data_IF_043978194369
#
_entry.id   IF_043978194369
#
_cell.length_a   1.000
_cell.length_b   1.000
_cell.length_c   1.000
_cell.angle_alpha   90.00
_cell.angle_beta   90.00
_cell.angle_gamma   90.00
#
_symmetry.space_group_name_H-M   'P 1'
#
loop_
_entity.id
_entity.type
_entity.pdbx_description
1 polymer ?
#
# COMPACT_ATOMS: atom_id res chain seq x y z
N UNK A 1 12.41 15.29 -5.89
CA UNK A 1 12.14 13.94 -7.02
C UNK A 1 10.84 13.97 -7.19
N UNK A 2 10.69 13.77 -7.90
CA UNK A 2 9.52 13.76 -8.94
C UNK A 2 8.38 12.52 -9.15
N UNK A 3 7.19 13.08 -8.33
CA UNK A 3 6.34 11.62 -8.31
C UNK A 3 5.83 10.71 -9.30
N UNK A 4 6.18 9.50 -9.22
CA UNK A 4 5.50 8.79 -10.14
C UNK A 4 3.81 8.51 -10.09
N UNK A 5 3.18 8.02 -11.44
CA UNK A 5 1.94 8.11 -11.14
C UNK A 5 1.37 6.95 -12.27
N UNK A 6 0.65 6.65 -12.07
CA UNK A 6 -0.84 5.41 -13.04
C UNK A 6 -2.33 5.95 -13.02
N UNK A 7 -2.87 6.33 -14.26
CA UNK A 7 -4.20 6.41 -14.78
C UNK A 7 -5.00 5.19 -13.54
N UNK A 8 -5.68 4.94 -13.04
CA UNK A 8 -7.18 4.12 -12.84
C UNK A 8 -8.15 4.77 -12.42
N UNK A 9 -9.37 4.04 -13.18
CA UNK A 9 -10.46 4.91 -13.22
C UNK A 9 -10.70 6.18 -13.40
N UNK A 10 -10.09 6.21 -14.42
CA UNK A 10 -10.06 8.30 -14.32
C UNK A 10 -9.71 8.91 -13.38
N UNK A 11 -8.58 8.39 -13.17
CA UNK A 11 -8.10 8.58 -11.48
C UNK A 11 -7.02 8.96 -11.84
N UNK A 12 -5.84 9.89 -11.56
CA UNK A 12 -4.21 9.50 -11.65
C UNK A 12 -4.12 9.47 -10.13
N UNK A 13 -3.23 8.65 -10.13
CA UNK A 13 -2.69 7.94 -8.50
C UNK A 13 -1.47 8.43 -8.65
N UNK A 14 -0.77 9.75 -7.38
CA UNK A 14 0.78 9.90 -7.99
C UNK A 14 1.12 8.76 -6.45
N UNK A 15 2.67 8.73 -6.42
CA UNK A 15 3.25 7.63 -5.30
C UNK A 15 4.67 8.30 -5.08
N UNK A 16 5.79 8.26 -4.15
CA UNK A 16 6.70 8.52 -4.40
C UNK A 16 7.47 7.79 -5.12
N UNK A 17 8.60 8.22 -6.01
CA UNK A 17 9.18 7.43 -6.57
C UNK A 17 9.93 6.07 -5.88
N UNK A 18 11.44 5.11 -6.28
CA UNK A 18 12.14 4.37 -5.89
C UNK A 18 13.08 5.44 -5.77
N UNK A 19 13.59 5.37 -4.29
CA UNK A 19 13.66 3.86 -3.33
C UNK A 19 12.32 3.78 -2.15
N UNK A 20 11.97 4.30 -2.90
CA UNK A 20 10.27 4.10 -2.20
C UNK A 20 9.38 3.38 -2.88
N UNK A 21 8.56 2.56 -2.08
CA UNK A 21 7.55 1.54 -2.53
C UNK A 21 6.33 1.56 -3.01
N UNK A 22 5.94 3.35 -3.20
CA UNK A 22 4.95 3.56 -4.00
C UNK A 22 4.77 3.03 -5.43
N UNK A 23 5.77 2.62 -6.07
CA UNK A 23 5.05 1.41 -7.40
C UNK A 23 4.92 0.27 -6.95
N UNK A 24 4.89 -0.28 -6.01
CA UNK A 24 4.20 -1.55 -5.27
C UNK A 24 2.14 -1.15 -5.45
N UNK A 25 2.40 -0.14 -5.12
CA UNK A 25 0.62 0.58 -5.71
C UNK A 25 0.37 0.46 -6.09
N UNK A 26 0.98 1.18 -7.33
CA UNK A 26 0.92 1.30 -8.54
C UNK A 26 0.98 0.29 -9.64
N UNK A 27 1.59 -0.95 -9.67
CA UNK A 27 1.89 -1.91 -10.42
C UNK A 27 0.21 -2.80 -10.30
N UNK A 28 0.11 -2.73 -8.68
CA UNK A 28 -1.12 -3.44 -8.50
C UNK A 28 -2.17 -3.18 -8.94
N UNK A 29 -2.63 -1.78 -8.69
CA UNK A 29 -3.39 -1.07 -9.66
C UNK A 29 -3.61 -1.34 -10.60
N UNK A 30 -2.68 -1.23 -11.48
CA UNK A 30 -2.66 -1.40 -13.11
C UNK A 30 -3.11 -2.51 -13.45
N UNK A 31 -2.71 -4.11 -12.47
CA UNK A 31 -2.91 -4.95 -13.00
C UNK A 31 -4.74 -5.21 -12.53
N UNK A 32 -5.21 -4.58 -11.27
CA UNK A 32 -6.46 -4.87 -10.89
C UNK A 32 -7.52 -3.67 -12.17
N UNK A 33 -6.80 -2.81 -12.67
CA UNK A 33 -7.42 -2.00 -14.00
C UNK A 33 -8.14 -2.85 -14.88
N UNK A 34 -8.02 -3.91 -15.17
CA UNK A 34 -8.26 -5.15 -16.01
C UNK A 34 -9.81 -6.21 -15.72
N UNK A 35 -9.63 -5.57 -14.26
CA UNK A 35 -10.71 -6.38 -13.38
C UNK A 35 -11.95 -5.35 -13.29
N UNK A 36 -13.02 -5.68 -13.60
CA UNK A 36 -14.56 -4.83 -13.21
C UNK A 36 -15.09 -5.25 -12.09
N UNK A 37 -13.96 -4.90 -10.90
CA UNK A 37 -14.00 -4.69 -9.44
C UNK A 37 -15.10 -3.63 -9.35
N UNK A 38 -16.09 -3.02 -10.10
CA UNK A 38 -16.97 -2.27 -9.26
C UNK A 38 -18.44 -3.20 -9.44
N UNK A 39 -18.72 -3.91 -10.02
CA UNK A 39 -19.50 -5.17 -10.21
C UNK A 39 -19.76 -5.92 -9.13
N UNK A 40 -18.63 -6.58 -8.92
CA UNK A 40 -18.39 -7.42 -7.34
C UNK A 40 -18.46 -6.80 -6.68
N UNK A 41 -19.34 -7.77 -5.43
CA UNK A 41 -19.21 -7.50 -4.55
C UNK A 41 -17.88 -6.78 -3.44
N UNK A 42 -18.23 -5.45 -2.36
CA UNK A 42 -16.64 -5.75 -1.64
C UNK A 42 -16.45 -6.74 -0.86
N UNK A 43 -17.14 -7.65 -0.48
CA UNK A 43 -16.30 -8.92 0.18
C UNK A 43 -16.41 -10.58 -0.70
N UNK A 44 -16.78 -10.45 -1.74
CA UNK A 44 -16.71 -11.48 -2.49
C UNK A 44 -15.79 -12.40 -3.23
N UNK A 45 -15.57 -13.71 -2.55
CA UNK A 45 -14.29 -14.42 -2.43
C UNK A 45 -13.29 -14.03 -4.04
N UNK A 46 -14.29 -13.33 -5.22
CA UNK A 46 -13.48 -13.56 -6.28
C UNK A 46 -12.71 -11.83 -6.14
N UNK A 47 -13.24 -11.04 -5.63
CA UNK A 47 -12.69 -9.37 -5.36
C UNK A 47 -11.51 -10.28 -4.75
N UNK A 48 -11.59 -10.31 -3.51
CA UNK A 48 -10.96 -10.53 -2.21
C UNK A 48 -9.35 -10.97 -3.35
N UNK A 49 -9.61 -12.41 -3.59
CA UNK A 49 -9.03 -13.29 -4.62
C UNK A 49 -7.89 -12.69 -5.25
N UNK A 50 -8.66 -11.61 -6.29
CA UNK A 50 -7.45 -10.56 -7.47
C UNK A 50 -6.64 -9.51 -7.07
N UNK A 51 -7.40 -9.17 -5.59
CA UNK A 51 -6.95 -8.42 -5.14
C UNK A 51 -5.23 -8.84 -4.15
N UNK A 52 -5.99 -10.10 -3.72
CA UNK A 52 -4.25 -10.57 -2.83
C UNK A 52 -3.75 -10.80 -3.93
N UNK A 53 -4.21 -11.35 -5.14
CA UNK A 53 -3.35 -11.92 -6.05
C UNK A 53 -2.43 -10.86 -6.82
N UNK A 54 -3.13 -9.50 -6.92
CA UNK A 54 -2.38 -8.46 -7.60
C UNK A 54 -0.87 -7.86 -6.59
N UNK A 55 -1.29 -7.86 -5.60
CA UNK A 55 -0.40 -7.71 -4.74
C UNK A 55 0.94 -8.56 -4.44
N UNK A 56 0.77 -9.59 -4.39
CA UNK A 56 1.63 -10.54 -4.62
C UNK A 56 2.28 -10.61 -5.99
N UNK A 57 1.96 -10.27 -7.34
CA UNK A 57 2.79 -9.78 -7.97
C UNK A 57 3.58 -8.62 -8.50
N UNK A 58 2.62 -7.12 -7.22
CA UNK A 58 3.36 -6.49 -7.69
C UNK A 58 4.61 -6.37 -6.40
N UNK A 59 4.37 -6.98 -5.49
CA UNK A 59 5.63 -7.48 -4.22
C UNK A 59 6.88 -8.45 -5.16
N UNK A 60 6.24 -8.93 -5.72
CA UNK A 60 7.61 -10.11 -6.44
C UNK A 60 8.88 -8.93 -7.26
N UNK A 61 7.75 -8.16 -7.96
CA UNK A 61 8.31 -7.14 -8.66
C UNK A 61 9.00 -6.07 -8.09
N UNK A 62 8.58 -4.98 -7.13
CA UNK A 62 8.95 -4.24 -6.63
C UNK A 62 10.11 -4.91 -5.53
N UNK A 63 10.04 -5.87 -4.85
CA UNK A 63 11.48 -6.47 -4.36
C UNK A 63 12.63 -6.76 -4.93
N UNK A 64 12.57 -7.20 -6.27
CA UNK A 64 13.66 -7.02 -6.88
C UNK A 64 14.08 -5.67 -7.62
N UNK A 65 13.27 -5.15 -8.04
CA UNK A 65 13.27 -3.92 -8.91
C UNK A 65 13.78 -2.51 -7.58
N UNK A 66 13.11 -2.31 -6.66
CA UNK A 66 13.15 -1.26 -6.12
C UNK A 66 14.29 -1.46 -5.42
N UNK A 67 15.45 -0.02 -5.36
CA UNK A 67 16.40 -0.52 -5.22
C UNK A 67 16.55 1.88 -5.21
N UNK A 68 17.73 2.03 -4.87
CA UNK A 68 18.56 3.64 -5.13
C UNK A 68 18.79 3.56 -6.33
N UNK A 69 18.36 4.61 -6.98
CA UNK A 69 17.90 4.82 -8.84
C UNK A 69 20.00 5.54 -9.09
N UNK A 70 20.08 5.83 -7.59
CA UNK A 70 21.85 6.46 -7.97
C UNK A 70 22.58 5.22 -8.46
N UNK A 71 22.53 4.17 -8.31
CA UNK A 71 23.04 2.49 -8.38
C UNK A 71 22.82 2.05 -9.03
N UNK A 72 21.72 1.47 -9.19
CA UNK A 72 20.70 0.67 -10.43
C UNK A 72 20.12 1.18 -11.25
N UNK A 73 19.66 0.62 -12.32
CA UNK A 73 19.00 1.19 -13.26
C UNK A 73 17.53 0.29 -13.24
N UNK A 74 16.44 1.22 -12.46
CA UNK A 74 15.35 0.71 -12.39
C UNK A 74 14.11 0.89 -13.64
N UNK A 75 13.66 -0.47 -14.38
CA UNK A 75 13.00 0.44 -15.63
C UNK A 75 11.46 0.61 -15.22
N UNK A 76 11.35 1.68 -14.62
CA UNK A 76 9.86 2.61 -13.79
C UNK A 76 9.34 2.50 -15.32
N UNK A 77 9.21 2.84 -16.69
CA UNK A 77 8.05 2.80 -18.02
C UNK A 77 7.91 1.78 -18.10
N UNK A 78 8.83 0.36 -18.35
CA UNK A 78 7.98 -0.54 -18.29
C UNK A 78 7.11 -0.99 -17.40
N UNK A 79 7.80 -1.07 -16.15
CA UNK A 79 7.07 -1.77 -14.63
C UNK A 79 5.16 -1.16 -14.67
N UNK A 80 5.56 0.22 -15.00
CA UNK A 80 4.28 0.74 -14.93
C UNK A 80 3.45 1.11 -16.01
N UNK A 81 3.50 0.19 -17.01
CA UNK A 81 3.14 0.21 -18.55
C UNK A 81 2.15 -0.79 -18.10
N UNK A 82 0.76 -0.48 -18.84
CA UNK A 82 -0.08 -1.40 -19.03
C UNK A 82 -0.05 -2.83 -19.64
N UNK A 83 1.00 -2.36 -20.98
CA UNK A 83 1.15 -3.88 -21.27
C UNK A 83 1.75 -4.70 -20.35
N UNK A 84 2.81 -4.63 -19.65
CA UNK A 84 3.24 -5.36 -18.71
C UNK A 84 2.33 -5.81 -17.63
N UNK A 85 1.14 -4.54 -17.21
CA UNK A 85 0.23 -4.76 -16.51
C UNK A 85 -0.36 -6.24 -16.96
N UNK A 86 -0.75 -6.36 -18.18
CA UNK A 86 -1.88 -7.19 -18.88
C UNK A 86 -1.21 -8.57 -18.82
N UNK A 87 -0.05 -8.34 -19.03
CA UNK A 87 1.24 -10.26 -18.92
C UNK A 87 1.38 -10.43 -17.66
N UNK A 88 1.22 -9.91 -16.65
CA UNK A 88 1.47 -9.97 -15.27
C UNK A 88 -0.06 -10.19 -14.50
N UNK A 89 -1.45 -10.06 -15.12
CA UNK A 89 -2.63 -10.38 -14.80
C UNK A 89 -2.95 -11.94 -15.40
N UNK A 90 -2.10 -12.42 -16.46
CA UNK A 90 -2.57 -13.80 -17.18
C UNK A 90 -2.11 -14.39 -16.57
N UNK A 91 -0.62 -14.43 -15.12
CA UNK A 91 -0.33 -15.19 -14.26
C UNK A 91 -1.59 -15.48 -13.17
N UNK A 92 -2.68 -14.38 -12.85
CA UNK A 92 -3.52 -14.78 -12.16
C UNK A 92 -4.74 -15.38 -12.58
N UNK A 93 -4.50 -17.19 -11.46
CA UNK A 93 -5.88 -17.80 -12.09
C UNK A 93 -6.90 -17.98 -11.12
N UNK A 94 -7.70 -17.48 -11.69
CA UNK A 94 -9.22 -16.69 -11.59
C UNK A 94 -10.20 -18.04 -9.95
N UNK A 95 -8.91 -19.09 -9.75
CA UNK A 95 -9.80 -20.13 -8.88
C UNK A 95 -8.17 -20.73 -8.22
N UNK A 96 -7.65 -20.63 -8.06
CA UNK A 96 -6.36 -21.11 -7.62
C UNK A 96 -5.23 -19.99 -6.73
N UNK A 97 -4.73 -19.96 -5.59
CA UNK A 97 -3.97 -18.53 -5.33
C UNK A 97 -2.28 -19.09 -5.72
N UNK A 98 -1.40 -18.37 -6.29
CA UNK A 98 -0.18 -18.26 -6.78
C UNK A 98 0.76 -18.60 -5.31
N UNK A 99 0.85 -19.49 -4.77
CA UNK A 99 1.54 -19.52 -3.27
C UNK A 99 2.74 -19.21 -3.46
N UNK A 100 3.71 -19.25 -4.32
CA UNK A 100 5.12 -18.80 -4.32
C UNK A 100 5.21 -17.40 -5.29
N UNK A 101 5.35 -16.11 -4.96
CA UNK A 101 6.87 -15.28 -5.23
C UNK A 101 7.98 -15.22 -4.30
N UNK A 102 9.09 -16.45 -4.63
CA UNK A 102 9.97 -16.69 -3.74
C UNK A 102 10.13 -15.43 -2.78
N UNK A 103 11.13 -15.39 -1.64
CA UNK A 103 11.66 -14.35 -0.88
C UNK A 103 10.75 -13.50 0.34
N UNK A 104 11.29 -13.87 2.01
CA UNK A 104 10.93 -12.95 2.87
C UNK A 104 11.75 -13.40 3.56
N UNK A 105 11.58 -12.21 4.67
CA UNK A 105 11.92 -12.20 6.31
C UNK A 105 11.27 -11.74 6.98
N UNK A 106 11.39 -11.84 8.36
CA UNK A 106 10.54 -11.28 9.28
C UNK A 106 10.72 -10.48 10.28
N UNK A 107 9.69 -9.19 10.29
CA UNK A 107 9.39 -8.41 11.62
C UNK A 107 8.44 -7.89 11.52
N UNK A 108 7.06 -7.73 12.09
CA UNK A 108 6.28 -6.61 12.13
C UNK A 108 5.81 -5.76 13.47
N UNK A 109 6.88 -4.68 12.70
CA UNK A 109 6.38 -3.35 13.90
C UNK A 109 6.80 -2.07 13.34
N UNK A 110 5.50 -1.37 13.21
CA UNK A 110 5.99 0.00 12.14
C UNK A 110 5.79 0.97 13.52
N UNK A 111 6.34 1.50 13.46
CA UNK A 111 6.37 3.43 14.18
C UNK A 111 6.09 3.96 13.06
N UNK A 112 4.98 4.56 12.45
CA UNK A 112 4.78 5.38 11.13
C UNK A 112 3.73 6.33 11.73
N UNK A 113 3.59 7.54 11.39
CA UNK A 113 2.42 8.37 11.40
C UNK A 113 2.37 8.78 10.09
N UNK A 114 1.25 8.80 9.71
CA UNK A 114 0.26 10.05 8.99
C UNK A 114 -0.01 10.83 8.87
N UNK A 115 -0.37 11.94 8.32
CA UNK A 115 -1.18 13.07 7.89
C UNK A 115 -1.45 13.67 7.22
N UNK A 116 -2.92 13.95 6.55
CA UNK A 116 -3.22 14.69 5.00
C UNK A 116 -4.22 16.22 5.89
N UNK A 117 -3.72 17.31 5.18
CA UNK A 117 -3.86 18.60 4.85
C UNK A 117 -4.40 18.90 4.09
N UNK A 118 -5.76 19.96 3.66
CA UNK A 118 -6.14 20.43 2.51
C UNK A 118 -6.58 21.58 2.64
N UNK A 119 -6.19 22.96 2.15
CA UNK A 119 -6.49 24.64 3.01
C UNK A 119 -7.54 24.61 1.89
N UNK A 120 -8.41 26.12 2.48
CA UNK A 120 -9.32 26.78 1.41
C UNK A 120 -9.15 27.01 -0.40
N UNK A 121 -7.94 27.18 -0.43
CA UNK A 121 -7.45 27.35 -1.67
C UNK A 121 -7.67 26.20 -2.36
N UNK A 122 -7.62 24.66 -1.83
CA UNK A 122 -7.56 23.69 -2.67
C UNK A 122 -5.94 22.76 -2.88
N UNK A 123 -4.91 23.40 -1.82
CA UNK A 123 -3.53 23.20 -1.74
C UNK A 123 -3.79 21.80 -0.82
N UNK A 124 -3.10 20.77 -1.04
CA UNK A 124 -3.12 19.12 -0.47
C UNK A 124 -1.32 19.34 -0.14
N UNK A 125 -1.20 18.83 1.33
CA UNK A 125 -0.33 17.86 2.20
C UNK A 125 -0.89 16.74 2.37
N UNK A 126 -0.19 15.35 1.39
CA UNK A 126 0.23 14.02 2.20
C UNK A 126 1.09 14.11 2.63
N UNK A 127 1.41 13.43 3.96
CA UNK A 127 2.72 13.73 4.91
C UNK A 127 3.00 12.84 5.70
N UNK A 128 3.65 12.13 5.62
CA UNK A 128 4.74 10.52 6.54
C UNK A 128 5.84 10.70 7.16
N UNK A 129 5.87 10.37 8.25
CA UNK A 129 6.83 10.48 8.91
C UNK A 129 6.92 8.99 9.69
N UNK A 130 8.12 8.25 9.97
CA UNK A 130 8.20 7.32 10.13
C UNK A 130 9.72 6.58 10.72
N UNK A 131 10.03 6.01 11.78
CA UNK A 131 11.41 5.34 12.16
C UNK A 131 11.83 3.86 11.71
N UNK A 132 10.68 3.60 11.03
CA UNK A 132 10.74 2.08 10.08
C UNK A 132 10.19 1.03 11.51
N UNK A 133 10.54 0.34 12.30
CA UNK A 133 10.12 -0.08 13.35
C UNK A 133 10.17 0.44 14.59
N UNK A 134 9.20 0.75 15.16
CA UNK A 134 8.78 1.20 16.49
C UNK A 134 9.63 2.43 17.03
N UNK A 135 10.53 1.94 18.06
CA UNK A 135 11.78 3.17 18.38
C UNK A 135 12.90 3.10 17.61
N UNK A 136 12.64 2.79 16.03
CA UNK A 136 14.29 2.93 15.14
C UNK A 136 15.06 1.66 15.86
N UNK A 137 15.68 2.39 15.96
CA UNK A 137 17.57 1.79 16.11
C UNK A 137 17.52 1.92 18.19
N UNK A 138 16.54 2.46 18.69
CA UNK A 138 16.30 3.00 19.82
C UNK A 138 18.10 3.47 20.30
N UNK A 139 18.52 4.29 19.50
CA UNK A 139 19.59 5.08 19.73
C UNK A 139 18.94 6.59 19.92
N UNK A 140 18.90 7.21 20.84
CA UNK A 140 18.34 8.26 21.23
C UNK A 140 20.03 9.74 20.84
N UNK A 141 20.18 10.14 20.22
CA UNK A 141 21.14 11.40 20.10
C UNK A 141 21.13 12.29 21.24
N UNK A 142 22.16 12.47 22.26
CA UNK A 142 22.06 13.75 23.05
C UNK A 142 21.97 14.55 22.97
N UNK A 143 20.63 15.30 23.90
CA UNK A 143 20.16 16.61 23.22
C UNK A 143 18.75 16.86 22.35
N UNK A 144 18.83 15.55 21.24
CA UNK A 144 18.22 16.21 20.94
C UNK A 144 16.20 15.38 20.55
N UNK A 145 16.15 14.26 21.57
CA UNK A 145 14.85 14.16 21.93
C UNK A 145 14.20 13.27 20.93
N UNK A 146 14.67 12.76 19.80
CA UNK A 146 14.58 11.32 19.37
C UNK A 146 15.07 10.89 18.75
N UNK A 147 14.49 9.05 18.28
CA UNK A 147 15.29 8.18 18.07
C UNK A 147 15.76 7.72 16.51
N UNK A 148 17.06 7.26 16.09
CA UNK A 148 17.33 7.58 14.74
C UNK A 148 16.70 6.02 14.25
N UNK A 149 15.77 6.53 12.89
CA UNK A 149 15.85 5.48 12.59
C UNK A 149 16.20 4.19 11.88
N UNK A 150 15.56 2.49 11.69
CA UNK A 150 16.51 1.51 11.57
C UNK A 150 16.27 1.48 10.46
N UNK A 151 15.75 2.19 8.85
CA UNK A 151 15.27 1.93 7.16
C UNK A 151 16.78 0.78 7.06
N UNK A 152 18.06 1.03 7.46
CA UNK A 152 18.87 -0.02 6.96
C UNK A 152 18.93 -1.41 6.55
N UNK A 153 18.14 -2.03 7.93
CA UNK A 153 17.64 -3.55 7.93
C UNK A 153 16.87 -3.76 6.43
N UNK A 154 16.44 -2.81 5.79
CA UNK A 154 15.77 -3.33 4.35
C UNK A 154 16.73 -3.58 2.99
N UNK A 155 18.35 -3.44 3.06
CA UNK A 155 19.34 -3.60 2.75
C UNK A 155 19.28 -5.36 2.25
N UNK A 156 19.37 -5.36 1.16
CA UNK A 156 20.53 -6.89 1.16
C UNK A 156 21.23 -7.41 1.47
N UNK A 157 21.69 -8.36 1.57
CA UNK A 157 23.08 -9.09 2.22
C UNK A 157 23.41 -10.06 1.03
N UNK A 158 22.68 -10.10 -0.23
CA UNK A 158 22.92 -10.78 -1.38
C UNK A 158 23.54 -9.56 -2.59
N UNK A 159 25.09 -9.98 -2.85
CA UNK A 159 25.91 -9.12 -3.46
C UNK A 159 24.99 -8.88 -4.86
N UNK A 160 24.56 -9.71 -5.23
CA UNK A 160 23.73 -9.76 -6.30
C UNK A 160 22.28 -8.82 -6.55
N UNK A 161 22.00 -8.56 -5.59
CA UNK A 161 20.42 -7.79 -5.76
C UNK A 161 20.98 -6.35 -6.05
N UNK A 162 19.91 -5.87 -6.39
CA UNK A 162 19.89 -3.77 -6.30
C UNK A 162 19.90 -3.61 -5.63
N UNK A 163 19.11 -3.69 -4.52
CA UNK A 163 19.31 -3.18 -3.35
C UNK A 163 20.20 -3.81 -1.85
N UNK A 164 21.30 -3.92 -2.37
CA UNK A 164 22.44 -4.48 -2.07
C UNK A 164 23.04 -3.39 -0.82
N UNK A 165 23.59 -3.77 0.04
CA UNK A 165 24.06 -2.38 1.10
C UNK A 165 25.31 -1.90 0.58
N UNK A 166 25.94 -1.04 0.26
CA UNK A 166 26.37 -0.12 -0.17
C UNK A 166 27.34 1.41 0.34
N UNK A 167 28.23 1.57 0.64
CA UNK A 167 28.51 2.77 1.00
C UNK A 167 27.43 4.17 0.48
N UNK A 168 26.91 4.79 1.03
CA UNK A 168 25.88 6.25 0.45
C UNK A 168 25.18 6.25 -0.46
N UNK A 169 24.71 5.24 0.10
CA UNK A 169 23.36 4.14 -0.67
C UNK A 169 22.07 4.39 0.05
N UNK A 170 21.19 4.73 -0.33
CA UNK A 170 19.76 4.59 0.64
C UNK A 170 19.22 3.67 0.13
N UNK A 171 18.44 2.64 1.35
CA UNK A 171 18.31 1.26 1.49
C UNK A 171 16.30 1.46 0.79
N UNK A 172 15.99 0.66 -0.09
CA UNK A 172 14.77 0.25 0.39
C UNK A 172 13.60 0.79 0.97
N UNK A 173 12.73 1.87 1.20
CA UNK A 173 12.50 2.73 1.68
C UNK A 173 10.54 2.39 1.47
N UNK A 174 9.91 1.97 2.74
CA UNK A 174 8.68 1.46 3.16
C UNK A 174 7.55 2.99 3.25
N UNK A 175 7.97 4.39 3.32
CA UNK A 175 6.95 5.24 3.57
C UNK A 175 6.10 5.87 2.29
N UNK A 176 5.33 5.94 2.20
CA UNK A 176 4.69 6.42 0.35
C UNK A 176 3.25 7.39 0.98
N UNK A 177 3.46 8.57 1.04
CA UNK A 177 2.08 9.43 1.20
C UNK A 177 1.68 9.34 -0.19
N UNK A 178 0.62 9.01 -0.74
CA UNK A 178 -0.15 9.66 -1.71
C UNK A 178 -1.09 10.38 -1.99
N UNK A 179 -1.31 11.21 -3.12
CA UNK A 179 -2.09 12.18 -3.88
C UNK A 179 -3.13 11.39 -4.88
N UNK A 180 -4.30 12.00 -5.34
CA UNK A 180 -5.13 11.50 -6.31
C UNK A 180 -5.61 12.81 -6.82
N UNK A 181 -6.05 12.77 -8.22
CA UNK A 181 -6.40 13.68 -8.91
C UNK A 181 -7.37 13.08 -9.84
N UNK A 182 -8.37 13.67 -10.55
CA UNK A 182 -8.70 13.47 -11.45
C UNK A 182 -8.71 13.64 -13.06
N UNK A 183 -8.29 12.48 -14.21
CA UNK A 183 -7.65 12.96 -15.48
C UNK A 183 -8.23 13.84 -16.19
N UNK A 184 -9.70 14.03 -16.19
CA UNK A 184 -10.24 15.18 -16.76
C UNK A 184 -10.10 16.61 -16.42
N UNK A 185 -9.77 17.19 -15.46
CA UNK A 185 -9.42 18.36 -15.00
C UNK A 185 -8.13 18.67 -13.73
N UNK A 186 -7.75 17.49 -13.43
CA UNK A 186 -6.51 17.16 -12.89
C UNK A 186 -6.86 17.82 -11.64
N UNK A 187 -8.07 18.07 -11.03
CA UNK A 187 -8.63 18.27 -9.28
C UNK A 187 -8.10 17.18 -8.58
N UNK A 188 -8.09 17.93 -7.39
CA UNK A 188 -7.97 16.67 -6.53
C UNK A 188 -9.13 16.02 -6.01
N UNK A 189 -8.89 14.71 -5.95
CA UNK A 189 -9.55 13.58 -6.26
C UNK A 189 -9.12 13.23 -4.66
N UNK A 190 -8.76 13.01 -3.92
CA UNK A 190 -7.89 12.52 -2.36
C UNK A 190 -6.72 13.09 -2.13
N UNK A 191 -6.44 13.65 -1.17
CA UNK A 191 -5.31 13.15 -0.36
C UNK A 191 -5.01 12.39 0.66
N UNK A 192 -4.35 10.84 0.57
CA UNK A 192 -4.52 9.83 1.85
C UNK A 192 -3.58 8.83 1.65
N UNK A 193 -3.37 8.31 3.02
CA UNK A 193 -1.90 7.11 3.06
C UNK A 193 -2.71 6.35 4.43
N UNK A 194 -1.56 5.06 4.02
CA UNK A 194 -2.27 3.72 5.64
C UNK A 194 -0.79 3.55 5.96
N UNK A 195 -0.45 3.96 7.06
CA UNK A 195 0.49 3.82 7.54
C UNK A 195 0.67 1.97 8.05
N UNK A 196 2.07 1.61 7.57
CA UNK A 196 2.15 0.05 8.48
C UNK A 196 3.21 -0.62 8.01
N UNK A 197 4.60 -0.32 7.34
CA UNK A 197 5.59 -1.08 7.01
C UNK A 197 4.89 -0.91 5.23
N UNK A 198 5.06 -2.62 5.24
CA UNK A 198 4.75 -2.65 3.87
C UNK A 198 3.41 -3.48 3.30
N UNK A 199 2.40 -2.83 4.85
CA UNK A 199 1.14 -2.87 4.47
C UNK A 199 0.70 -1.75 4.00
N UNK A 200 1.36 -0.81 3.86
CA UNK A 200 1.05 0.37 3.36
C UNK A 200 1.03 0.41 1.57
N UNK A 201 1.02 0.22 0.94
CA UNK A 201 0.86 -0.51 -0.76
C UNK A 201 -0.69 -1.04 -0.35
N UNK A 202 -0.41 -1.95 0.45
CA UNK A 202 -1.50 -3.04 0.00
C UNK A 202 -3.06 -2.15 0.79
N UNK A 203 -2.64 -1.45 1.89
CA UNK A 203 -3.97 -0.48 2.14
C UNK A 203 -4.40 0.61 1.50
N UNK A 204 -2.99 1.41 0.42
CA UNK A 204 -3.47 2.30 -0.37
C UNK A 204 -4.66 1.65 -1.62
N UNK A 205 -4.44 0.43 -2.17
CA UNK A 205 -4.88 -0.21 -2.97
C UNK A 205 -6.30 -0.52 -2.19
N UNK A 206 -6.13 -0.83 -0.98
CA UNK A 206 -7.97 -1.55 -0.65
C UNK A 206 -8.76 -0.37 -0.30
N UNK A 207 -8.45 1.05 0.30
CA UNK A 207 -8.90 2.13 0.39
C UNK A 207 -9.42 2.72 -0.51
N UNK A 208 -8.31 3.00 -1.32
CA UNK A 208 -8.56 3.56 -3.38
C UNK A 208 -9.55 2.45 -4.03
N UNK A 209 -9.99 1.19 -3.99
CA UNK A 209 -10.58 0.48 -4.24
C UNK A 209 -12.10 0.42 -3.63
N UNK A 210 -12.34 0.41 -2.10
CA UNK A 210 -13.84 1.16 -1.99
C UNK A 210 -13.99 2.47 -2.31
N UNK A 211 -13.38 3.17 -1.72
CA UNK A 211 -13.61 4.90 -2.48
C UNK A 211 -14.18 4.52 -4.19
N UNK A 212 -13.64 3.89 -5.02
CA UNK A 212 -13.63 4.53 -6.04
C UNK A 212 -14.36 3.45 -6.73
N UNK A 213 -14.34 2.20 -6.81
CA UNK A 213 -14.69 0.79 -7.13
C UNK A 213 -16.01 0.83 -6.54
N UNK A 214 -15.86 0.73 -5.10
CA UNK A 214 -17.02 0.89 -4.15
C UNK A 214 -18.05 1.91 -4.04
N UNK A 215 -17.58 2.88 -4.18
CA UNK A 215 -18.62 4.35 -4.55
C UNK A 215 -18.56 4.66 -2.84
N UNK A 216 -17.66 4.36 -1.51
CA UNK A 216 -17.77 4.38 -0.42
C UNK A 216 -17.71 6.20 0.16
N UNK A 217 -17.52 6.02 1.12
CA UNK A 217 -17.10 7.21 1.47
C UNK A 217 -16.00 7.42 2.08
N UNK A 218 -14.98 8.12 2.84
CA UNK A 218 -13.52 8.24 3.08
C UNK A 218 -14.01 7.29 5.03
N UNK A 219 -14.74 7.45 5.20
CA UNK A 219 -14.92 6.78 7.06
C UNK A 219 -15.39 4.91 6.16
N UNK A 220 -15.97 4.95 5.97
CA UNK A 220 -16.83 3.86 5.48
C UNK A 220 -15.80 2.71 4.81
N UNK A 221 -14.87 3.44 4.11
CA UNK A 221 -13.78 2.63 3.51
C UNK A 221 -12.48 2.67 4.25
N UNK A 222 -12.61 3.13 5.26
CA UNK A 222 -11.46 3.22 6.25
C UNK A 222 -11.59 2.00 7.58
N UNK A 223 -13.45 1.61 7.61
CA UNK A 223 -13.24 1.04 8.78
C UNK A 223 -13.71 -0.61 8.01
N UNK A 224 -13.89 -0.83 6.75
CA UNK A 224 -14.07 -2.11 6.13
C UNK A 224 -12.30 -2.95 6.77
N UNK A 225 -13.01 -4.13 7.30
CA UNK A 225 -11.86 -5.22 7.35
C UNK A 225 -10.87 -5.52 5.75
N UNK A 226 -9.72 -5.46 6.42
CA UNK A 226 -8.83 -5.43 5.38
C UNK A 226 -7.71 -7.32 5.45
N UNK A 227 -7.40 -7.20 4.33
CA UNK A 227 -6.21 -8.38 4.52
C UNK A 227 -4.38 -7.69 4.37
N UNK A 228 -3.66 -8.38 4.71
CA UNK A 228 -2.53 -8.18 4.54
C UNK A 228 -1.23 -8.83 4.11
N UNK A 229 -1.04 -9.26 3.30
CA UNK A 229 -0.21 -10.19 2.67
C UNK A 229 1.20 -9.75 3.33
N UNK A 230 1.59 -11.19 4.12
CA UNK A 230 2.89 -11.10 4.59
C UNK A 230 4.10 -10.91 3.55
N UNK A 231 4.53 -10.22 3.23
CA UNK A 231 5.05 -9.43 1.76
C UNK A 231 6.74 -10.15 2.32
N UNK A 232 6.94 -10.66 3.77
CA UNK A 232 8.52 -10.97 4.48
C UNK A 232 8.33 -12.59 4.37
N UNK A 233 7.06 -13.41 4.59
CA UNK A 233 6.82 -14.77 4.92
C UNK A 233 7.31 -15.54 3.84
N UNK A 234 8.34 -16.52 3.64
CA UNK A 234 8.20 -17.56 2.88
C UNK A 234 7.27 -18.40 2.91
N UNK A 235 6.25 -18.41 2.15
CA UNK A 235 4.64 -19.30 1.95
C UNK A 235 3.47 -17.79 1.37
N UNK A 236 3.70 -17.15 1.58
CA UNK A 236 2.97 -15.97 1.04
C UNK A 236 1.58 -15.91 1.76
N UNK A 237 1.88 -15.97 3.02
CA UNK A 237 0.73 -15.86 4.37
C UNK A 237 -0.25 -14.75 3.83
N UNK A 238 -1.78 -14.76 4.40
CA UNK A 238 -1.95 -13.29 4.15
C UNK A 238 -2.68 -13.58 5.56
N UNK A 239 -2.60 -12.33 6.34
CA UNK A 239 -3.76 -12.05 7.45
C UNK A 239 -4.85 -11.59 7.13
N UNK A 240 -5.84 -11.79 7.18
CA UNK A 240 -6.99 -11.77 7.19
C UNK A 240 -7.93 -10.76 8.82
N UNK A 241 -8.30 -9.55 8.61
CA UNK A 241 -8.89 -8.92 9.96
C UNK A 241 -10.40 -9.72 10.37
N UNK A 242 -10.53 -9.78 11.43
CA UNK A 242 -11.95 -9.98 11.97
C UNK A 242 -13.04 -8.82 11.63
N UNK A 243 -14.20 -9.77 11.48
CA UNK A 243 -15.02 -8.82 10.50
C UNK A 243 -15.32 -8.86 9.10
N UNK A 244 -14.07 -9.66 8.48
CA UNK A 244 -14.62 -10.60 6.89
C UNK A 244 -15.38 -11.41 7.37
N UNK A 245 -16.59 -11.42 5.91
CA UNK A 245 -17.09 -12.61 6.17
C UNK A 245 -16.99 -14.01 6.06
N UNK A 246 -17.15 -14.96 6.69
CA UNK A 246 -16.71 -15.74 6.76
C UNK A 246 -16.76 -17.02 5.71
N UNK A 247 -17.86 -16.91 4.92
CA UNK A 247 -18.16 -17.21 3.68
C UNK A 247 -16.74 -16.96 2.22
N UNK A 248 -16.44 -15.55 2.97
CA UNK A 248 -15.09 -15.20 1.63
C UNK A 248 -14.20 -15.90 2.56
N UNK A 249 -13.38 -16.10 3.96
CA UNK A 249 -12.57 -16.30 4.46
C UNK A 249 -12.35 -17.76 3.97
N UNK A 250 -13.48 -18.58 3.65
CA UNK A 250 -13.65 -20.43 3.65
C UNK A 250 -13.29 -20.27 1.80
N UNK A 251 -14.09 -19.41 1.10
CA UNK A 251 -13.69 -19.76 -0.39
C UNK A 251 -12.19 -19.52 -0.55
N UNK A 252 -11.67 -18.36 -0.10
CA UNK A 252 -9.89 -18.32 0.05
C UNK A 252 -9.18 -18.97 0.23
N UNK A 253 -9.79 -19.60 1.22
CA UNK A 253 -8.96 -21.26 1.74
C UNK A 253 -9.12 -22.00 0.88
N UNK A 254 -10.05 -22.39 0.28
CA UNK A 254 -10.51 -23.87 -0.60
C UNK A 254 -9.31 -23.03 -2.48
N UNK A 255 -9.37 -21.82 -2.47
CA UNK A 255 -8.87 -21.64 -3.55
C UNK A 255 -7.10 -21.25 -3.00
N UNK A 256 -6.54 -21.82 -2.04
CA UNK A 256 -5.17 -22.02 -1.45
C UNK A 256 -4.58 -20.84 -0.97
N UNK A 257 -5.26 -19.70 -0.83
CA UNK A 257 -4.15 -18.89 0.17
C UNK A 257 -3.88 -19.34 2.00
N UNK A 258 -2.64 -19.47 2.22
CA UNK A 258 -2.76 -19.71 3.18
C UNK A 258 -2.76 -18.72 4.18
N UNK A 259 -4.45 -18.41 4.87
CA UNK A 259 -5.52 -17.75 5.68
C UNK A 259 -4.76 -17.15 7.15
N UNK A 260 -4.37 -16.42 7.99
CA UNK A 260 -4.40 -16.31 9.67
C UNK A 260 -5.66 -15.07 9.68
N UNK A 261 -6.55 -15.74 10.30
CA UNK A 261 -7.40 -14.49 10.84
C UNK A 261 -6.49 -13.92 12.57
N UNK A 262 -6.63 -12.33 12.31
CA UNK A 262 -6.15 -11.46 13.12
C UNK A 262 -7.44 -10.64 14.44
N UNK A 263 -7.69 -10.82 15.31
CA UNK A 263 -8.57 -9.70 16.01
C UNK A 263 -7.71 -9.03 16.98
N UNK A 264 -8.90 -8.14 17.71
CA UNK A 264 -8.34 -7.51 18.73
C UNK A 264 -7.28 -6.13 18.50
N UNK A 265 -6.21 -6.27 19.37
CA UNK A 265 -4.85 -5.65 19.45
C UNK A 265 -3.84 -5.35 18.19
N UNK A 266 -3.80 -7.08 17.78
CA UNK A 266 -3.24 -7.54 16.58
C UNK A 266 -3.37 -7.27 15.61
N UNK A 267 -4.46 -6.64 14.83
CA UNK A 267 -5.70 -5.80 14.05
C UNK A 267 -4.31 -4.61 13.72
N UNK A 268 -3.35 -3.96 14.75
CA UNK A 268 -2.71 -2.76 13.93
C UNK A 268 -1.66 -3.58 12.74
N UNK A 269 -1.39 -4.66 12.40
CA UNK A 269 -0.86 -5.05 11.10
C UNK A 269 -1.53 -4.54 9.45
N UNK A 270 -2.83 -4.34 10.18
CA UNK A 270 -3.75 -4.06 8.70
C UNK A 270 -3.48 -2.50 8.89
N UNK A 271 -2.43 -1.68 9.44
CA UNK A 271 -2.34 -0.09 8.88
C UNK A 271 -3.14 0.66 9.39
N UNK A 272 -3.08 1.87 9.19
CA UNK A 272 -4.30 2.86 10.18
C UNK A 272 -3.85 3.93 9.23
N UNK A 273 -5.22 4.12 8.69
CA UNK A 273 -5.72 5.31 7.68
C UNK A 273 -6.12 6.71 7.75
N UNK A 274 -5.24 7.66 6.68
CA UNK A 274 -6.50 9.13 6.76
C UNK A 274 -6.46 9.21 5.63
N UNK A 275 -7.73 9.98 5.20
CA UNK A 275 -8.16 10.58 3.68
C UNK A 275 -9.08 11.50 4.03
N UNK A 276 -8.76 12.28 3.16
CA UNK A 276 -9.16 13.91 2.60
C UNK A 276 -9.73 13.75 1.15
N UNK A 277 -10.93 13.27 0.93
CA UNK A 277 -11.89 13.17 -0.82
C UNK A 277 -12.32 14.39 -0.69
N UNK A 278 -11.79 15.24 -2.00
CA UNK A 278 -12.79 16.37 -2.06
C UNK A 278 -13.80 15.89 -3.13
N UNK A 279 -15.11 15.95 -2.55
CA UNK A 279 -15.73 16.11 -4.06
C UNK A 279 -16.36 16.60 -5.32
N UNK A 280 -17.14 16.34 -6.39
CA UNK A 280 -17.18 17.18 -7.48
C UNK A 280 -17.86 18.85 -7.15
N UNK A 281 -18.58 19.02 -6.06
CA UNK A 281 -18.89 20.52 -5.78
C UNK A 281 -17.93 20.88 -4.57
N UNK A 282 -16.60 20.56 -4.81
CA UNK A 282 -15.54 21.30 -3.80
C UNK A 282 -15.72 20.79 -2.38
N UNK A 283 -16.18 20.12 -1.66
CA UNK A 283 -17.33 19.80 -0.51
C UNK A 283 -15.52 18.77 -0.02
N UNK A 284 -14.93 19.22 1.17
CA UNK A 284 -13.94 17.82 1.78
C UNK A 284 -14.89 16.92 2.87
N UNK A 285 -14.54 15.61 2.67
CA UNK A 285 -14.94 15.27 3.29
C UNK A 285 -13.79 14.02 4.19
N UNK A 286 -13.62 14.10 5.20
CA UNK A 286 -12.34 13.78 6.00
C UNK A 286 -12.90 12.39 6.85
N UNK A 287 -11.66 11.16 6.70
CA UNK A 287 -12.13 9.75 7.39
C UNK A 287 -10.97 9.87 8.17
N UNK A 288 -11.29 8.88 9.13
CA UNK A 288 -9.54 8.62 10.72
C UNK A 288 -10.08 7.13 10.77
N UNK A 289 -8.56 6.02 10.43
CA UNK A 289 -9.03 4.52 10.67
C UNK A 289 -8.97 4.49 12.30
N UNK A 290 -10.19 3.64 12.58
CA UNK A 290 -11.09 3.32 13.38
C UNK A 290 -9.54 2.28 14.74
N UNK A 291 -8.12 2.25 14.04
CA UNK A 291 -7.29 1.12 14.21
C UNK A 291 -6.40 1.63 15.32
N UNK A 292 -6.73 3.46 15.15
CA UNK A 292 -5.68 4.30 15.99
C UNK A 292 -6.91 5.10 16.52
N UNK A 293 -6.07 6.33 17.10
CA UNK A 293 -6.62 7.53 17.98
C UNK A 293 -6.36 8.60 16.74
N UNK A 294 -6.90 8.75 15.94
CA UNK A 294 -7.12 9.72 14.76
C UNK A 294 -8.10 10.09 15.03
N UNK A 295 -7.57 12.00 14.24
CA UNK A 295 -8.86 12.74 14.06
C UNK A 295 -9.18 12.88 13.13
N UNK A 296 -10.24 13.32 12.64
CA UNK A 296 -10.65 14.22 11.14
C UNK A 296 -11.19 15.66 11.46
N UNK A 297 -10.60 16.43 11.36
CA UNK A 297 -11.28 17.83 11.15
C UNK A 297 -11.31 18.95 10.69
N UNK A 298 -12.35 20.04 10.99
CA UNK A 298 -12.03 21.61 10.37
C UNK A 298 -11.31 21.87 11.06
N UNK A 299 -10.58 23.24 10.55
CA UNK A 299 -10.30 24.16 11.41
C UNK A 299 -11.54 25.56 11.06
#
# INVERSE_FOLDING_TARGET
>A
ESPISVDYRGLRVYECPPNGQGITALIALNILEGFDLAVMDLFSPEKMHVMIEAMRLAFADAKWYVSDPAFSKIPMQELLSKEYASERRKLIDPKRATVDPRRGSPVNSSGTVYLSVVDGMGNACSFINSNYMGFGTGIVPKGWGFTLQNRGHNFSLDPNHPNVLAPGKRPYHTIIPAMVTRVSDNSLYASYGVMGGFMQPQGHVQVLSALKDGGLDPQSALDLPRFCLDAESAGGRVDIEEGMPTATVNALREMGHPLNEVSGYERAVFGRGQVILRDESGVLCGGSDPRADGYAGSL
#
